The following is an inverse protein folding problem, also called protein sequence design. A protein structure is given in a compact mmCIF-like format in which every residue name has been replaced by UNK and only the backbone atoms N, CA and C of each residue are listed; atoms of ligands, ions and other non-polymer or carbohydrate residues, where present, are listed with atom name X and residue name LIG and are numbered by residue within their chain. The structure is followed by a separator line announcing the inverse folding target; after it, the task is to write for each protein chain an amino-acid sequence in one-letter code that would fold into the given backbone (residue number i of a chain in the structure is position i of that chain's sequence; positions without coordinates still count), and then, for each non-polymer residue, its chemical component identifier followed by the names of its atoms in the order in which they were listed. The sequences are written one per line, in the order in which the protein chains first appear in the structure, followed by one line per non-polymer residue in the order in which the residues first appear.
data_IF_509395920706
#
_entry.id   IF_509395920706
#
_cell.length_a   1.000
_cell.length_b   1.000
_cell.length_c   1.000
_cell.angle_alpha   90.00
_cell.angle_beta   90.00
_cell.angle_gamma   90.00
#
_symmetry.space_group_name_H-M   'P 1'
#
loop_
_entity.id
_entity.type
_entity.pdbx_description
1 polymer ?
#
# COMPACT_ATOMS: atom_id res chain seq x y z
N UNK A 1 7.11 -13.08 -1.94
CA UNK A 1 6.96 -11.92 -2.59
C UNK A 1 8.51 -11.32 -3.08
N UNK A 2 8.84 -10.48 -3.60
CA UNK A 2 10.20 -9.22 -4.01
C UNK A 2 9.43 -8.11 -4.14
N UNK A 3 10.53 -6.99 -3.18
CA UNK A 3 9.72 -5.93 -2.67
C UNK A 3 10.75 -4.82 -3.50
N UNK A 4 10.54 -4.08 -4.58
CA UNK A 4 10.63 -2.92 -5.28
C UNK A 4 10.29 -1.80 -4.83
N UNK A 5 11.44 -0.78 -4.18
CA UNK A 5 11.24 0.49 -3.58
C UNK A 5 12.00 1.49 -4.69
N UNK A 6 10.76 2.57 -5.00
CA UNK A 6 11.34 3.30 -5.74
C UNK A 6 11.64 5.04 -5.04
N UNK A 7 11.55 4.83 -3.47
CA UNK A 7 11.90 6.32 -3.43
C UNK A 7 13.08 6.43 -3.52
N UNK A 8 13.03 7.70 -3.99
CA UNK A 8 14.37 8.31 -4.55
C UNK A 8 15.31 8.48 -3.39
N UNK A 9 15.10 8.71 -2.46
CA UNK A 9 15.75 9.30 -1.48
C UNK A 9 16.61 7.37 -0.60
N UNK A 10 16.18 6.66 -1.20
CA UNK A 10 16.61 5.18 -0.97
C UNK A 10 17.46 4.66 -1.42
N UNK A 11 16.93 4.41 -2.98
CA UNK A 11 17.24 3.78 -4.34
C UNK A 11 18.20 4.93 -4.69
N UNK A 12 19.11 3.80 -5.49
CA UNK A 12 19.96 3.99 -6.48
C UNK A 12 19.78 3.84 -7.89
N UNK A 13 20.77 4.27 -8.75
CA UNK A 13 20.01 4.18 -10.00
C UNK A 13 20.36 2.61 -10.90
N UNK A 14 19.25 2.00 -10.05
CA UNK A 14 19.21 0.69 -10.76
C UNK A 14 17.69 0.89 -11.88
N UNK A 15 18.45 0.17 -13.22
CA UNK A 15 17.91 0.44 -14.47
C UNK A 15 16.66 -0.53 -14.35
N UNK A 16 15.18 -0.05 -14.78
CA UNK A 16 13.97 -0.71 -14.75
C UNK A 16 14.04 -2.03 -15.35
N UNK A 17 14.73 -2.32 -16.19
CA UNK A 17 14.84 -3.86 -16.88
C UNK A 17 15.26 -4.66 -15.67
N UNK A 18 16.60 -4.36 -14.66
CA UNK A 18 16.59 -5.40 -13.38
C UNK A 18 15.39 -5.27 -12.67
N UNK A 19 14.28 -4.69 -12.36
CA UNK A 19 13.27 -5.21 -12.11
C UNK A 19 12.37 -5.76 -12.55
N UNK A 20 11.92 -5.93 -13.60
CA UNK A 20 11.16 -6.18 -14.57
C UNK A 20 11.90 -8.05 -15.04
N UNK A 21 13.32 -8.09 -15.46
CA UNK A 21 14.36 -9.83 -14.85
C UNK A 21 13.83 -10.49 -13.78
N UNK A 22 13.44 -9.25 -12.50
CA UNK A 22 13.19 -10.10 -11.36
C UNK A 22 12.19 -10.25 -10.84
N UNK A 23 10.96 -9.75 -12.00
CA UNK A 23 9.80 -10.02 -11.85
C UNK A 23 9.00 -11.00 -12.48
N UNK A 24 9.37 -11.04 -13.60
CA UNK A 24 9.56 -12.03 -14.54
C UNK A 24 9.89 -13.34 -13.70
N UNK A 25 11.16 -13.61 -12.98
CA UNK A 25 11.55 -14.73 -12.35
C UNK A 25 11.39 -15.01 -11.11
N UNK A 26 10.55 -14.16 -10.55
CA UNK A 26 9.71 -14.61 -9.45
C UNK A 26 7.79 -15.13 -9.37
N UNK A 27 7.26 -14.13 -11.00
CA UNK A 27 6.46 -14.83 -11.27
C UNK A 27 6.13 -16.58 -11.93
N UNK A 28 7.47 -16.72 -12.20
CA UNK A 28 7.55 -18.34 -12.42
C UNK A 28 7.36 -19.24 -11.23
N UNK A 29 7.42 -18.62 -9.87
CA UNK A 29 7.36 -19.12 -8.80
C UNK A 29 5.89 -19.01 -8.13
N UNK A 30 5.49 -18.52 -8.80
CA UNK A 30 4.01 -17.71 -8.09
C UNK A 30 4.01 -17.06 -6.91
N UNK A 31 4.86 -15.78 -7.06
CA UNK A 31 5.37 -15.17 -6.04
C UNK A 31 5.11 -13.62 -6.73
N UNK A 32 4.34 -12.84 -6.11
CA UNK A 32 4.05 -11.24 -6.18
C UNK A 32 5.00 -10.68 -6.17
N UNK A 33 4.49 -9.38 -6.96
CA UNK A 33 5.48 -7.84 -6.39
C UNK A 33 5.00 -7.20 -5.07
N UNK A 34 6.25 -6.59 -4.68
CA UNK A 34 5.61 -5.29 -3.20
C UNK A 34 6.13 -4.08 -4.05
N UNK A 35 5.90 -3.09 -4.35
CA UNK A 35 6.04 -2.11 -4.83
C UNK A 35 5.65 -0.71 -3.96
N UNK A 36 6.86 0.26 -3.45
CA UNK A 36 6.69 0.86 -2.94
C UNK A 36 7.43 2.73 -3.39
N UNK A 37 6.41 2.96 -3.67
CA UNK A 37 6.81 5.04 -4.43
C UNK A 37 5.98 6.18 -3.44
N UNK A 38 5.90 7.14 -4.08
CA UNK A 38 5.92 8.65 -3.49
C UNK A 38 4.34 8.60 -4.83
N UNK A 39 3.19 9.16 -3.82
CA UNK A 39 2.54 9.32 -4.64
C UNK A 39 1.93 10.19 -6.07
N UNK A 40 3.15 11.37 -5.90
CA UNK A 40 3.46 12.39 -6.82
C UNK A 40 4.02 11.82 -7.89
N UNK A 41 4.58 10.36 -8.05
CA UNK A 41 5.56 9.93 -8.61
C UNK A 41 4.75 8.73 -9.75
N UNK A 42 3.70 8.56 -8.97
CA UNK A 42 2.87 7.17 -9.48
C UNK A 42 2.50 7.80 -11.31
N UNK A 43 2.45 8.65 -11.87
CA UNK A 43 2.29 9.34 -13.43
C UNK A 43 3.21 8.62 -14.16
N UNK A 44 4.85 8.87 -13.58
CA UNK A 44 5.66 8.28 -14.57
C UNK A 44 5.96 6.90 -13.80
N UNK A 45 5.66 6.34 -13.15
CA UNK A 45 5.70 5.19 -12.74
C UNK A 45 4.51 4.28 -13.44
N UNK A 46 3.58 4.76 -13.81
CA UNK A 46 2.22 3.87 -14.14
C UNK A 46 2.39 2.86 -15.28
N UNK A 47 2.74 3.29 -16.57
CA UNK A 47 3.86 2.29 -17.45
C UNK A 47 4.50 1.09 -16.81
N UNK A 48 5.54 1.34 -16.22
CA UNK A 48 6.00 0.34 -15.86
C UNK A 48 5.57 -0.56 -14.57
N UNK A 49 4.86 -0.02 -13.72
CA UNK A 49 4.05 -1.03 -12.55
C UNK A 49 3.05 -1.77 -13.43
N UNK A 50 2.52 -1.01 -14.31
CA UNK A 50 1.40 -2.23 -14.91
C UNK A 50 1.71 -3.07 -16.33
N UNK A 51 3.35 -3.07 -16.21
CA UNK A 51 4.09 -4.44 -17.37
C UNK A 51 4.40 -5.38 -16.37
N UNK A 52 4.52 -5.39 -14.97
CA UNK A 52 4.82 -6.27 -14.08
C UNK A 52 3.90 -7.50 -13.64
N UNK A 53 4.66 -9.02 -14.48
CA UNK A 53 3.37 -10.01 -14.34
C UNK A 53 3.26 -10.12 -12.57
N UNK A 54 1.62 -10.72 -12.82
CA UNK A 54 0.90 -11.22 -11.71
C UNK A 54 0.63 -10.14 -10.80
N UNK A 55 0.83 -10.21 -9.51
CA UNK A 55 -0.01 -9.49 -8.82
C UNK A 55 1.00 -8.91 -8.19
N UNK A 56 0.65 -7.11 -8.10
CA UNK A 56 1.72 -6.10 -7.63
C UNK A 56 0.55 -5.33 -6.46
N UNK A 57 1.18 -5.60 -4.96
CA UNK A 57 1.02 -5.31 -3.93
C UNK A 57 1.94 -4.10 -3.49
N UNK A 58 0.79 -2.67 -3.43
CA UNK A 58 1.20 -1.11 -3.38
C UNK A 58 1.26 -1.22 -1.65
N UNK A 59 2.43 -0.89 -1.04
CA UNK A 59 2.58 -0.21 -0.09
C UNK A 59 2.11 0.69 0.60
N UNK A 60 1.69 0.99 2.03
CA UNK A 60 1.54 2.33 2.60
C UNK A 60 0.18 3.11 1.85
N UNK A 61 -0.83 2.59 1.31
CA UNK A 61 -1.50 3.52 0.56
C UNK A 61 -1.10 4.35 -0.81
N UNK A 62 -0.01 3.86 -1.27
CA UNK A 62 0.67 4.41 -2.42
C UNK A 62 0.99 5.98 -1.63
N UNK A 63 1.01 6.22 -0.76
CA UNK A 63 1.56 7.07 0.07
C UNK A 63 0.94 8.58 -0.33
N UNK A 64 -0.43 8.76 -0.10
CA UNK A 64 -1.18 10.24 -0.15
C UNK A 64 -0.65 11.17 0.81
N UNK A 65 -1.49 12.24 0.56
CA UNK A 65 -0.84 13.69 1.11
C UNK A 65 -1.73 13.92 2.12
N UNK A 66 -1.89 13.09 3.72
CA UNK A 66 -2.49 13.80 4.52
C UNK A 66 -3.18 15.16 5.02
N UNK A 67 -2.20 16.10 4.45
CA UNK A 67 -2.60 17.79 4.42
C UNK A 67 -3.16 17.86 3.46
N UNK A 68 -4.21 17.14 2.18
CA UNK A 68 -4.62 17.22 1.44
C UNK A 68 -6.08 16.47 1.04
N UNK A 69 -7.10 16.85 0.67
CA UNK A 69 -8.30 16.34 0.49
C UNK A 69 -8.48 14.54 -0.38
N UNK A 70 -9.44 14.13 -0.14
CA UNK A 70 -9.34 13.05 -0.74
C UNK A 70 -9.23 13.20 -2.49
N UNK A 71 -10.08 14.22 -2.91
CA UNK A 71 -10.47 14.41 -4.52
C UNK A 71 -8.57 15.04 -4.71
N UNK A 72 -7.39 15.39 -3.81
CA UNK A 72 -6.46 15.02 -4.49
C UNK A 72 -6.03 14.60 -5.75
N UNK A 73 -5.32 15.01 -6.55
CA UNK A 73 -4.77 14.86 -8.01
C UNK A 73 -4.05 12.92 -8.00
N UNK A 74 -3.13 13.14 -7.37
CA UNK A 74 -2.09 11.99 -6.58
C UNK A 74 -3.11 10.97 -6.33
N UNK A 75 -3.63 11.08 -5.53
CA UNK A 75 -4.77 9.84 -4.70
C UNK A 75 -5.74 9.50 -6.05
N UNK A 76 -6.63 10.24 -6.09
CA UNK A 76 -7.39 9.67 -7.02
C UNK A 76 -6.53 9.22 -8.76
N UNK A 77 -5.06 9.33 -8.96
CA UNK A 77 -5.03 8.51 -9.84
C UNK A 77 -4.36 7.35 -9.36
N UNK A 78 -4.51 6.99 -7.90
CA UNK A 78 -3.89 6.23 -7.50
C UNK A 78 -5.15 5.08 -7.89
N UNK A 79 -6.39 5.37 -7.26
CA UNK A 79 -7.93 5.16 -6.98
C UNK A 79 -7.66 4.69 -8.58
N UNK A 80 -7.67 5.35 -9.24
CA UNK A 80 -7.76 5.23 -11.09
C UNK A 80 -7.08 3.79 -11.46
N UNK A 81 -6.08 3.67 -10.68
CA UNK A 81 -4.92 2.63 -11.25
C UNK A 81 -5.33 1.69 -10.59
N UNK A 82 -5.98 1.41 -9.23
CA UNK A 82 -6.73 0.31 -8.77
C UNK A 82 -7.88 -0.41 -9.60
N UNK A 83 -8.45 0.67 -10.19
CA UNK A 83 -9.98 0.77 -11.00
C UNK A 83 -9.61 -0.23 -11.83
N UNK A 84 -8.55 -0.17 -12.68
CA UNK A 84 -7.92 -0.58 -14.04
C UNK A 84 -7.49 -1.47 -13.90
N UNK A 85 -6.98 -1.88 -12.90
CA UNK A 85 -6.01 -2.76 -13.17
C UNK A 85 -6.32 -4.19 -11.49
N UNK A 86 -7.02 -5.06 -11.72
CA UNK A 86 -7.69 -6.02 -10.84
C UNK A 86 -6.60 -7.01 -9.72
N UNK A 87 -5.39 -6.73 -10.83
CA UNK A 87 -4.18 -7.56 -10.19
C UNK A 87 -3.23 -6.65 -8.94
N UNK A 88 -4.10 -5.27 -9.19
CA UNK A 88 -3.39 -4.59 -8.43
C UNK A 88 -3.63 -4.57 -6.55
N UNK A 89 -3.39 -4.57 -5.66
CA UNK A 89 -3.39 -5.03 -4.11
C UNK A 89 -2.64 -4.05 -3.55
N UNK A 90 -3.33 -3.67 -2.00
CA UNK A 90 -3.07 -2.07 -1.47
C UNK A 90 -2.62 -2.68 -0.05
N UNK A 91 -1.76 -2.19 0.84
CA UNK A 91 -1.03 -2.55 1.79
C UNK A 91 -2.05 -1.09 2.90
N UNK A 92 -3.10 -0.64 3.56
CA UNK A 92 -3.60 0.26 4.47
C UNK A 92 -3.12 0.09 5.73
N UNK A 93 -1.49 0.45 5.93
CA UNK A 93 -0.58 0.15 6.37
C UNK A 93 0.26 1.81 6.57
N UNK A 94 0.59 1.74 7.87
CA UNK A 94 1.50 2.79 8.05
C UNK A 94 1.51 4.04 8.48
N UNK A 95 -0.13 4.38 8.92
CA UNK A 95 -0.66 5.89 9.27
C UNK A 95 0.20 6.63 9.83
N UNK A 96 1.19 6.51 10.64
CA UNK A 96 1.98 6.89 11.50
C UNK A 96 3.07 7.77 10.43
N UNK A 97 3.51 6.98 9.32
CA UNK A 97 4.15 7.64 8.30
C UNK A 97 3.52 9.30 7.60
N UNK A 98 2.06 9.06 7.56
CA UNK A 98 1.52 9.54 6.26
C UNK A 98 0.69 10.90 7.70
N UNK A 99 0.30 10.95 8.80
CA UNK A 99 -0.34 12.04 9.67
C UNK A 99 0.98 13.07 9.22
N UNK A 100 -0.12 13.92 10.09
CA UNK A 100 0.41 15.21 10.12
C UNK A 100 0.11 15.88 11.67
N UNK A 101 -1.11 15.23 11.96
CA UNK A 101 -1.33 14.99 13.42
C UNK A 101 -1.04 14.28 14.50
N UNK A 102 -0.19 13.04 13.86
CA UNK A 102 0.38 12.07 15.07
C UNK A 102 -1.27 11.33 15.42
N UNK A 103 -0.96 9.94 16.54
CA UNK A 103 -1.86 9.48 16.88
C UNK A 103 -2.83 10.53 17.58
N UNK A 104 -4.59 10.03 17.21
CA UNK A 104 -5.10 8.71 16.44
C UNK A 104 -4.97 8.13 15.33
N UNK A 105 -4.22 8.96 14.33
CA UNK A 105 -4.17 8.88 13.06
C UNK A 105 -5.62 9.58 12.05
N UNK A 106 -6.49 10.22 12.54
CA UNK A 106 -7.40 10.09 12.22
C UNK A 106 -7.76 10.69 10.78
N UNK A 107 -6.72 12.10 10.68
CA UNK A 107 -6.45 12.60 9.29
C UNK A 107 -6.16 11.92 8.24
N UNK A 108 -5.64 10.41 8.38
CA UNK A 108 -4.98 9.07 7.32
C UNK A 108 -6.36 8.44 7.33
N UNK A 109 -6.95 8.32 8.28
CA UNK A 109 -8.81 7.42 8.53
C UNK A 109 -9.52 7.31 6.70
N UNK A 110 -9.65 8.62 6.37
CA UNK A 110 -10.80 9.02 5.18
C UNK A 110 -9.58 8.23 4.60
N UNK A 111 -8.43 8.20 4.01
CA UNK A 111 -7.64 7.90 2.58
C UNK A 111 -7.70 6.03 2.68
N UNK A 112 -7.72 5.54 4.12
CA UNK A 112 -7.46 4.37 3.87
C UNK A 112 -8.87 3.40 4.02
N UNK A 113 -10.19 4.35 4.91
CA UNK A 113 -11.30 3.96 4.37
C UNK A 113 -11.89 3.78 2.96
N UNK A 114 -11.83 5.14 2.37
CA UNK A 114 -11.97 4.91 1.03
C UNK A 114 -11.27 3.70 -0.15
N UNK A 115 -10.21 3.01 0.20
CA UNK A 115 -9.65 1.95 0.34
C UNK A 115 -10.04 0.64 0.28
N UNK A 116 -10.51 0.93 1.87
CA UNK A 116 -11.19 -0.34 2.26
C UNK A 116 -12.69 -0.59 1.56
N UNK A 117 -13.19 0.90 1.31
CA UNK A 117 -14.75 0.93 0.59
C UNK A 117 -15.01 -0.09 -0.81
N UNK A 118 -13.46 0.64 -1.27
CA UNK A 118 -13.80 0.61 -2.89
C UNK A 118 -13.25 -0.64 -3.13
N UNK A 119 -12.35 -0.91 -2.61
CA UNK A 119 -11.49 -2.32 -2.80
C UNK A 119 -11.34 -3.17 -1.96
N UNK A 120 -12.53 -3.81 -0.99
CA UNK A 120 -12.75 -4.62 0.30
C UNK A 120 -12.16 -6.48 -0.14
N UNK A 121 -11.81 -6.37 -1.40
CA UNK A 121 -11.20 -7.79 -1.62
C UNK A 121 -9.71 -7.89 -1.71
N UNK A 122 -8.95 -6.42 -1.98
CA UNK A 122 -7.92 -6.50 -2.39
C UNK A 122 -6.88 -5.57 -1.43
N UNK A 123 -7.43 -5.26 -0.27
CA UNK A 123 -6.65 -4.35 0.73
C UNK A 123 -6.33 -5.59 1.48
N UNK A 124 -4.92 -4.93 2.66
CA UNK A 124 -4.26 -5.67 3.35
C UNK A 124 -3.95 -4.98 4.48
N UNK A 125 -4.02 -5.51 5.56
CA UNK A 125 -3.49 -4.37 6.72
C UNK A 125 -2.23 -5.25 7.35
N UNK A 126 -1.58 -4.08 7.93
CA UNK A 126 -0.24 -4.68 8.63
C UNK A 126 0.23 -3.65 9.48
N UNK A 127 1.38 -3.78 10.51
CA UNK A 127 1.73 -2.65 11.14
C UNK A 127 3.30 -2.01 10.95
N UNK A 128 3.72 -2.36 9.98
CA UNK A 128 5.12 -2.32 9.91
C UNK A 128 6.29 -2.09 10.63
N UNK A 129 5.59 -3.33 11.32
CA UNK A 129 7.02 -3.76 12.99
C UNK A 129 8.70 -3.62 12.02
N UNK A 130 9.57 -3.57 12.05
CA UNK A 130 9.63 -2.81 13.63
C UNK A 130 9.60 -1.29 13.24
N UNK A 131 9.27 -0.74 12.04
CA UNK A 131 9.13 0.77 11.69
C UNK A 131 10.55 1.38 11.35
N UNK A 132 11.02 1.00 10.78
CA UNK A 132 12.65 1.15 10.19
C UNK A 132 12.22 2.60 9.81
N UNK A 133 13.55 2.74 10.14
CA UNK A 133 13.92 4.39 10.07
C UNK A 133 12.90 5.59 10.41
N UNK A 134 12.36 4.87 11.79
CA UNK A 134 11.71 5.95 12.50
C UNK A 134 12.66 6.58 14.01
N UNK A 135 12.67 7.98 14.37
CA UNK A 135 13.85 8.23 14.59
C UNK A 135 13.25 8.89 15.66
N UNK A 136 12.23 9.64 15.90
CA UNK A 136 11.31 10.32 17.13
C UNK A 136 10.15 10.22 17.28
N UNK A 137 9.51 9.28 16.53
CA UNK A 137 8.39 8.47 16.79
C UNK A 137 8.49 6.95 16.50
N UNK A 138 8.26 6.07 17.58
CA UNK A 138 8.01 4.71 17.24
C UNK A 138 6.46 4.85 17.66
N UNK A 139 5.76 4.38 16.89
CA UNK A 139 4.31 4.34 17.02
C UNK A 139 3.77 3.40 18.50
N UNK A 140 2.61 3.34 18.78
CA UNK A 140 2.51 2.08 19.81
C UNK A 140 1.13 0.85 18.85
N UNK A 141 1.56 -0.24 19.12
CA UNK A 141 1.19 -0.95 18.17
C UNK A 141 -0.57 -1.46 18.24
N UNK A 142 -1.13 -0.92 19.98
CA UNK A 142 -1.55 -1.00 20.34
C UNK A 142 -2.92 0.27 19.50
N UNK A 143 -2.61 1.36 19.19
CA UNK A 143 -2.86 2.54 18.61
C UNK A 143 -3.16 2.32 17.13
N UNK A 144 -2.09 1.55 16.31
CA UNK A 144 -2.37 1.02 15.00
C UNK A 144 -3.45 -0.37 14.50
N UNK A 145 -3.70 -0.80 15.94
CA UNK A 145 -4.98 -2.27 15.81
C UNK A 145 -6.29 -1.06 16.17
N UNK A 146 -5.84 0.26 17.10
CA UNK A 146 -7.12 0.80 16.89
C UNK A 146 -7.95 1.57 15.80
N UNK A 147 -7.22 1.55 14.79
CA UNK A 147 -7.41 2.56 13.74
C UNK A 147 -8.25 1.48 12.71
N UNK A 148 -8.01 -0.23 13.11
CA UNK A 148 -8.54 -0.85 11.99
C UNK A 148 -10.45 -0.62 12.23
N UNK A 149 -11.42 -0.54 13.22
CA UNK A 149 -12.61 -0.24 13.06
C UNK A 149 -13.26 1.17 12.34
N UNK A 150 -12.19 2.08 12.69
CA UNK A 150 -12.08 3.42 11.67
C UNK A 150 -12.24 3.25 10.15
N UNK A 151 -11.33 2.41 9.81
CA UNK A 151 -11.08 2.11 8.31
C UNK A 151 -11.76 0.58 7.81
N UNK A 152 -12.03 0.08 8.82
CA UNK A 152 -13.48 -1.51 8.04
C UNK A 152 -14.42 -1.03 9.22
N UNK A 153 -15.27 -0.68 8.85
CA UNK A 153 -16.71 -0.30 9.69
C UNK A 153 -17.86 -1.59 10.01
N UNK A 154 -17.42 -2.32 9.62
CA UNK A 154 -18.42 -3.70 9.56
C UNK A 154 -17.50 -5.07 9.73
N UNK A 155 -17.83 -6.26 10.14
CA UNK A 155 -17.12 -7.21 10.45
C UNK A 155 -16.95 -7.82 9.18
N UNK A 156 -17.53 -7.92 7.90
CA UNK A 156 -17.23 -8.56 6.92
C UNK A 156 -16.30 -7.85 6.10
N UNK A 157 -16.45 -6.83 6.17
CA UNK A 157 -14.41 -5.60 5.51
C UNK A 157 -13.70 -6.13 6.78
N UNK A 158 -13.68 -5.78 7.97
CA UNK A 158 -12.62 -6.51 9.02
C UNK A 158 -11.98 -8.06 8.77
N UNK A 159 -12.72 -8.84 8.51
CA UNK A 159 -12.46 -10.45 8.08
C UNK A 159 -11.83 -10.29 6.56
N UNK A 160 -12.28 -9.69 5.62
CA UNK A 160 -11.79 -9.52 4.25
C UNK A 160 -10.27 -8.74 4.56
N UNK A 161 -10.33 -7.89 5.53
CA UNK A 161 -8.72 -6.57 5.44
C UNK A 161 -8.06 -8.32 6.37
N UNK A 162 -8.20 -8.79 7.28
CA UNK A 162 -7.13 -9.35 8.12
C UNK A 162 -6.82 -10.86 8.21
N UNK A 163 -8.04 -11.30 7.43
CA UNK A 163 -8.03 -12.77 7.27
C UNK A 163 -8.08 -13.37 5.76
N UNK A 164 -9.37 -13.05 5.66
CA UNK A 164 -9.28 -13.56 4.01
C UNK A 164 -8.33 -13.39 3.05
N UNK A 165 -8.02 -11.93 2.19
CA UNK A 165 -7.07 -10.83 1.79
C UNK A 165 -5.56 -11.93 1.77
N UNK A 166 -5.12 -11.83 3.17
CA UNK A 166 -3.79 -12.41 3.20
C UNK A 166 -4.04 -13.87 3.64
N UNK A 167 -5.38 -14.82 3.39
CA UNK A 167 -5.01 -16.24 3.53
C UNK A 167 -4.95 -16.37 1.57
N UNK A 168 -5.74 -15.64 0.95
CA UNK A 168 -5.28 -15.68 -0.30
C UNK A 168 -4.74 -15.86 -1.26
N UNK A 169 -3.77 -14.29 -0.63
CA UNK A 169 -2.52 -14.00 -1.56
C UNK A 169 -1.28 -14.62 -0.61
N UNK A 170 -1.59 -14.93 0.45
CA UNK A 170 0.05 -15.97 1.03
C UNK A 170 -0.16 -17.41 0.99
N UNK A 171 -1.30 -18.13 1.04
CA UNK A 171 -1.68 -19.58 1.29
C UNK A 171 -2.64 -19.87 -0.06
N UNK A 172 -3.04 -19.25 -0.90
CA UNK A 172 -4.21 -19.66 -1.72
C UNK A 172 -3.40 -20.16 -2.88
#
# INVERSE_FOLDING_TARGET
AARFNFLKRLVGDTPKEVYVAAAERIAELGWHNVVYFEANELEELTPFLTSLPGIVVVDHMGRPDASKPLDDPDFQRFLTLMDKHENFWVKVSCPERLTIDGPPYDDVVPFARELVDRFTDRVLWGTDWPHPNMKSHVPDEGQLVDVIPKIATDAAKQQALLVDNPMRLYWG
#
